data_IF_772596326975
#
_entry.id   IF_772596326975
#
_cell.length_a   1.000
_cell.length_b   1.000
_cell.length_c   1.000
_cell.angle_alpha   90.00
_cell.angle_beta   90.00
_cell.angle_gamma   90.00
#
_symmetry.space_group_name_H-M   'P 1'
#
loop_
_entity.id
_entity.type
_entity.pdbx_description
1 polymer ?
#
# COMPACT_ATOMS: atom_id res chain seq x y z
N UNK A 1 16.47 9.12 2.27
CA UNK A 1 15.08 8.31 3.31
C UNK A 1 14.74 8.95 4.00
N UNK A 2 13.40 9.79 3.16
CA UNK A 2 12.61 10.90 3.82
C UNK A 2 11.26 10.43 3.10
N UNK A 3 10.43 9.97 4.10
CA UNK A 3 8.82 9.81 3.74
C UNK A 3 8.46 10.92 4.08
N UNK A 4 8.06 11.90 2.96
CA UNK A 4 7.48 13.43 2.57
C UNK A 4 5.94 13.21 2.91
N UNK A 5 5.35 14.27 3.67
CA UNK A 5 3.53 14.43 3.42
C UNK A 5 3.01 15.86 3.34
N UNK A 6 2.64 15.77 2.51
CA UNK A 6 1.89 17.18 1.72
C UNK A 6 0.45 17.31 1.51
N UNK A 7 0.05 18.40 2.18
CA UNK A 7 -1.55 18.03 1.99
C UNK A 7 -1.39 19.29 0.46
N UNK A 8 -2.29 18.48 -0.09
CA UNK A 8 -3.01 19.56 -1.68
C UNK A 8 -4.63 19.72 -1.13
N UNK A 9 -4.66 20.59 -1.06
CA UNK A 9 -6.01 21.27 -1.08
C UNK A 9 -6.87 21.68 -2.50
N UNK A 10 -6.21 21.32 -3.54
CA UNK A 10 -7.45 21.26 -4.73
C UNK A 10 -7.97 19.84 -4.80
N UNK A 11 -7.36 19.07 -4.40
CA UNK A 11 -8.17 17.42 -3.87
C UNK A 11 -8.40 17.25 -2.96
N UNK A 12 -7.81 17.88 -1.79
CA UNK A 12 -8.32 17.90 -0.14
C UNK A 12 -7.49 16.09 -0.49
N UNK A 13 -6.01 16.11 -0.16
CA UNK A 13 -5.93 14.42 -0.72
C UNK A 13 -4.11 15.11 0.23
N UNK A 14 -3.53 14.16 1.03
CA UNK A 14 -2.02 13.69 1.66
C UNK A 14 -1.40 12.96 0.87
N UNK A 15 -0.62 13.82 -0.20
CA UNK A 15 0.46 13.21 -0.75
C UNK A 15 1.31 12.44 -0.24
N UNK A 16 1.89 11.41 -0.22
CA UNK A 16 3.31 10.45 0.49
C UNK A 16 4.05 10.58 -0.49
N UNK A 17 5.18 10.64 -0.43
CA UNK A 17 6.48 10.11 -1.55
C UNK A 17 7.89 9.67 -0.63
N UNK A 18 7.97 8.28 -0.49
CA UNK A 18 8.84 7.96 0.18
C UNK A 18 10.04 7.73 -0.92
N UNK A 19 11.49 8.04 -0.30
CA UNK A 19 12.47 8.03 -1.31
C UNK A 19 13.56 6.94 -0.62
N UNK A 20 14.93 6.67 -1.59
CA UNK A 20 15.90 6.01 -0.94
C UNK A 20 15.47 4.60 -0.51
N UNK A 21 14.63 3.61 -0.83
CA UNK A 21 13.70 2.76 -0.23
C UNK A 21 15.04 1.47 -0.38
N UNK A 22 16.26 1.71 -0.91
CA UNK A 22 16.89 0.33 -1.02
C UNK A 22 16.82 -0.20 -2.13
N UNK A 23 16.88 -1.66 -2.20
CA UNK A 23 16.44 -2.36 -3.10
C UNK A 23 14.88 -2.89 -2.98
N UNK A 24 14.16 -2.25 -2.25
CA UNK A 24 12.98 -2.97 -1.51
C UNK A 24 11.95 -2.14 -3.27
N UNK A 25 11.03 -3.61 -3.67
CA UNK A 25 10.20 -3.28 -4.66
C UNK A 25 9.00 -3.22 -4.44
N UNK A 26 8.33 -2.95 -2.76
CA UNK A 26 7.58 -2.18 -2.67
C UNK A 26 7.31 -2.17 -1.63
N UNK A 27 6.61 -0.99 -0.81
CA UNK A 27 6.40 -0.03 0.22
C UNK A 27 4.98 -0.03 0.70
N UNK A 28 4.66 -0.79 1.87
CA UNK A 28 3.21 -0.64 2.62
C UNK A 28 3.56 0.79 3.15
N UNK A 29 2.21 1.61 2.99
CA UNK A 29 2.20 3.09 3.49
C UNK A 29 0.96 2.63 4.64
N UNK A 30 1.01 2.98 5.82
CA UNK A 30 0.01 3.10 7.15
C UNK A 30 0.22 4.61 7.83
N UNK A 31 -1.17 5.04 8.01
CA UNK A 31 -1.61 5.94 8.85
C UNK A 31 -2.03 5.71 10.24
N UNK A 32 -1.61 6.67 11.37
CA UNK A 32 -2.01 6.63 12.26
C UNK A 32 -2.42 7.73 13.00
N UNK A 33 -3.36 7.93 14.02
CA UNK A 33 -3.34 9.57 14.61
C UNK A 33 -2.68 9.68 15.97
N UNK A 34 -2.21 8.26 16.43
CA UNK A 34 -2.19 8.13 17.91
C UNK A 34 -0.40 7.26 17.83
N UNK A 35 0.19 6.85 17.04
CA UNK A 35 1.50 5.63 16.51
C UNK A 35 0.99 4.59 17.50
N UNK A 36 -0.37 4.54 17.65
CA UNK A 36 -0.47 2.61 18.23
C UNK A 36 -0.67 2.49 17.77
N UNK A 37 -2.35 2.76 17.29
CA UNK A 37 -3.18 1.66 15.68
C UNK A 37 -3.12 2.72 14.64
N UNK A 38 -2.62 1.92 14.00
CA UNK A 38 -1.89 2.09 12.38
C UNK A 38 -3.19 1.05 11.78
N UNK A 39 -3.28 1.50 10.29
CA UNK A 39 -4.65 1.42 9.22
C UNK A 39 -3.45 1.81 8.20
N UNK A 40 -3.73 1.17 6.96
CA UNK A 40 -2.87 0.69 5.71
C UNK A 40 -4.02 2.25 5.00
N UNK A 41 -3.31 2.79 4.92
CA UNK A 41 -3.92 3.83 3.77
C UNK A 41 -4.52 3.16 2.89
N UNK A 42 -5.51 3.64 2.39
CA UNK A 42 -6.03 2.98 1.01
C UNK A 42 -5.28 2.91 -0.51
N UNK A 43 -4.96 1.54 -1.37
CA UNK A 43 -4.11 1.64 -1.95
C UNK A 43 -2.44 1.14 -1.36
N UNK A 44 -2.40 1.43 -0.19
CA UNK A 44 -1.30 1.79 0.18
C UNK A 44 -0.38 -0.03 0.59
N UNK A 45 -1.14 -0.97 0.44
CA UNK A 45 -0.63 -2.26 1.14
C UNK A 45 0.17 -2.80 0.17
N UNK A 46 0.89 -2.10 -0.90
CA UNK A 46 2.20 -2.79 -1.65
C UNK A 46 2.06 -1.80 -3.02
N UNK A 47 2.92 -0.70 -2.65
CA UNK A 47 2.83 0.40 -3.61
C UNK A 47 4.06 0.05 -4.51
N UNK A 48 4.17 -0.27 -5.50
CA UNK A 48 5.75 -0.38 -6.39
C UNK A 48 6.57 0.80 -6.06
N UNK A 49 7.75 0.59 -6.45
CA UNK A 49 8.80 1.14 -5.86
C UNK A 49 9.06 1.49 -7.62
N UNK A 50 8.83 2.39 -7.96
CA UNK A 50 9.28 2.86 -9.14
C UNK A 50 10.55 4.24 -9.54
N UNK A 51 11.61 3.99 -9.76
CA UNK A 51 13.01 4.49 -9.88
C UNK A 51 13.13 5.22 -8.81
N UNK A 52 13.16 4.32 -7.66
CA UNK A 52 13.58 4.30 -6.46
C UNK A 52 12.69 5.13 -5.74
N UNK A 53 11.69 5.32 -6.21
CA UNK A 53 10.12 6.13 -5.31
C UNK A 53 9.30 5.67 -5.27
N UNK A 54 8.49 5.50 -4.00
CA UNK A 54 7.23 5.04 -3.70
C UNK A 54 6.01 6.22 -3.54
N UNK A 55 4.74 6.45 -4.52
CA UNK A 55 4.43 7.33 -4.45
C UNK A 55 2.77 6.94 -3.78
N UNK A 56 1.95 7.62 -3.29
CA UNK A 56 0.82 7.74 -2.49
C UNK A 56 0.05 8.32 -2.06
N UNK A 57 -1.57 8.26 -2.65
CA UNK A 57 -2.52 9.46 -1.90
C UNK A 57 -3.32 9.01 -0.87
N UNK A 58 -3.44 10.03 0.32
CA UNK A 58 -4.55 9.75 1.42
C UNK A 58 -5.54 10.59 1.14
N UNK A 59 -6.88 10.07 0.89
CA UNK A 59 -8.53 10.95 0.61
C UNK A 59 -9.15 10.87 1.98
N UNK A 60 -8.46 9.73 2.84
CA UNK A 60 -8.97 9.77 4.45
C UNK A 60 -8.29 10.27 5.47
N UNK A 61 -7.34 11.30 5.09
CA UNK A 61 -6.72 11.84 6.70
C UNK A 61 -7.78 12.52 7.11
N UNK A 62 -6.82 12.51 9.20
CA UNK A 62 -7.76 12.80 9.63
C UNK A 62 -7.66 14.41 9.48
N UNK A 63 -8.66 15.15 9.33
CA UNK A 63 -8.71 16.70 9.59
C UNK A 63 -8.42 17.22 10.74
N UNK A 64 -7.47 18.25 11.12
CA UNK A 64 -7.59 19.17 12.07
C UNK A 64 -6.70 18.62 13.25
N UNK A 65 -6.19 17.23 12.81
CA UNK A 65 -4.88 16.44 13.66
C UNK A 65 -3.78 16.21 13.08
N UNK A 66 -2.91 15.73 14.15
CA UNK A 66 -1.60 14.95 13.53
C UNK A 66 -2.17 13.81 13.19
N UNK A 67 -1.81 13.76 11.95
CA UNK A 67 -1.36 12.36 11.06
C UNK A 67 -0.13 11.86 10.69
N UNK A 68 0.19 10.40 11.86
CA UNK A 68 1.28 10.09 11.39
C UNK A 68 1.66 9.41 10.61
N UNK A 69 2.55 9.14 9.54
CA UNK A 69 2.40 7.90 8.10
C UNK A 69 3.89 7.28 8.63
N UNK A 70 3.87 6.19 8.00
CA UNK A 70 4.97 5.50 7.92
C UNK A 70 4.81 4.75 6.80
N UNK A 71 6.06 4.61 6.21
CA UNK A 71 6.68 3.78 5.01
C UNK A 71 7.47 2.85 5.34
N UNK A 72 6.78 1.41 5.23
CA UNK A 72 7.61 0.02 5.55
C UNK A 72 7.97 -0.40 4.06
N UNK A 73 9.45 -0.47 3.45
CA UNK A 73 9.72 -1.18 2.53
C UNK A 73 9.42 -2.72 2.81
N UNK A 74 9.12 -3.77 2.02
CA UNK A 74 9.15 -5.22 1.64
C UNK A 74 10.39 -5.21 1.15
N UNK A 75 10.99 -6.66 1.89
CA UNK A 75 11.76 -7.62 2.16
C UNK A 75 12.00 -8.13 0.47
N UNK A 76 13.44 -7.89 0.05
CA UNK A 76 13.81 -8.69 -1.25
C UNK A 76 13.69 -10.25 -1.10
N UNK A 77 12.79 -11.01 -1.93
CA UNK A 77 13.17 -12.69 -2.12
C UNK A 77 13.72 -13.11 -3.38
N UNK A 78 14.70 -14.16 -3.24
CA UNK A 78 15.05 -14.66 -4.09
C UNK A 78 14.93 -16.55 -3.85
N UNK A 79 14.01 -16.89 -4.61
CA UNK A 79 13.35 -18.51 -3.91
C UNK A 79 14.14 -19.39 -5.01
N UNK A 80 14.71 -18.85 -6.36
CA UNK A 80 15.41 -19.65 -7.34
C UNK A 80 14.17 -20.19 -8.51
N UNK A 81 12.87 -19.86 -8.42
CA UNK A 81 11.78 -20.71 -9.30
C UNK A 81 11.99 -19.71 -10.62
N UNK A 82 12.57 -18.52 -10.64
CA UNK A 82 12.54 -17.67 -11.78
C UNK A 82 14.08 -17.67 -12.55
N UNK A 83 13.96 -17.89 -13.67
CA UNK A 83 15.22 -17.88 -14.40
C UNK A 83 16.08 -16.45 -14.55
N UNK A 84 15.37 -15.45 -14.10
CA UNK A 84 16.35 -13.93 -13.91
C UNK A 84 16.28 -14.18 -12.13
N UNK A 85 17.15 -13.78 -11.45
CA UNK A 85 16.97 -14.12 -10.24
C UNK A 85 16.64 -12.40 -9.75
N UNK A 86 16.42 -12.15 -8.63
CA UNK A 86 16.17 -11.00 -8.21
C UNK A 86 17.50 -10.18 -7.26
N UNK A 87 18.85 -10.96 -7.25
CA UNK A 87 20.05 -11.27 -6.67
C UNK A 87 20.88 -11.00 -7.61
N UNK A 88 22.09 -10.89 -7.65
CA UNK A 88 23.40 -10.76 -8.46
C UNK A 88 24.11 -11.59 -7.34
N UNK A 89 24.71 -12.58 -8.56
CA UNK A 89 25.79 -14.16 -8.05
C UNK A 89 26.66 -13.27 -8.62
N UNK A 90 28.04 -13.81 -8.15
CA UNK A 90 29.59 -14.17 -8.33
C UNK A 90 30.40 -15.50 -7.90
N UNK A 91 30.66 -16.03 -8.43
CA UNK A 91 31.61 -17.45 -8.31
C UNK A 91 32.81 -17.12 -7.83
N UNK A 92 33.14 -15.85 -7.37
CA UNK A 92 34.03 -15.30 -6.48
C UNK A 92 35.80 -15.79 -7.31
N UNK A 93 36.64 -16.21 -6.59
CA UNK A 93 37.71 -17.39 -6.86
C UNK A 93 37.42 -18.56 -6.72
N UNK A 94 36.96 -19.31 -6.42
CA UNK A 94 36.09 -20.54 -6.01
C UNK A 94 36.57 -21.55 -7.23
N UNK A 95 36.59 -22.68 -6.79
CA UNK A 95 37.22 -23.53 -7.81
C UNK A 95 35.74 -24.41 -8.94
N UNK A 96 34.56 -24.25 -8.05
CA UNK A 96 33.45 -24.54 -9.08
C UNK A 96 32.31 -23.33 -8.63
N UNK A 97 31.50 -23.19 -9.41
CA UNK A 97 30.16 -22.45 -9.43
C UNK A 97 29.42 -22.81 -8.82
N UNK A 98 28.12 -22.54 -7.73
CA UNK A 98 26.83 -22.57 -6.95
C UNK A 98 25.98 -22.31 -8.87
N UNK A 99 25.22 -23.64 -8.93
CA UNK A 99 24.51 -24.06 -9.48
C UNK A 99 23.01 -24.25 -9.23
N UNK A 100 22.07 -23.50 -9.95
CA UNK A 100 20.39 -23.63 -10.10
C UNK A 100 20.31 -25.02 -10.14
N UNK A 101 19.67 -26.10 -9.05
CA UNK A 101 18.99 -27.26 -9.22
C UNK A 101 17.69 -27.33 -9.09
N UNK A 102 17.42 -28.53 -9.71
CA UNK A 102 15.62 -29.11 -9.35
C UNK A 102 16.19 -30.51 -8.74
N UNK A 103 17.47 -30.70 -8.18
CA UNK A 103 17.65 -32.20 -7.38
C UNK A 103 16.90 -32.29 -6.05
N UNK A 104 16.50 -31.05 -5.47
CA UNK A 104 16.18 -30.86 -4.07
C UNK A 104 15.89 -29.19 -3.65
N UNK A 105 14.35 -28.78 -3.04
CA UNK A 105 14.58 -27.38 -3.27
C UNK A 105 13.79 -27.39 -1.86
N UNK A 106 13.87 -26.24 -0.40
CA UNK A 106 13.27 -25.81 0.48
C UNK A 106 11.95 -25.52 -0.02
N UNK A 107 11.26 -24.85 -0.61
CA UNK A 107 10.43 -24.94 -1.46
C UNK A 107 10.25 -25.08 -3.11
N UNK A 108 9.10 -24.87 -3.76
CA UNK A 108 9.01 -24.79 -5.04
C UNK A 108 9.49 -26.20 -5.61
N UNK A 109 10.66 -26.29 -6.44
CA UNK A 109 11.32 -27.13 -7.31
C UNK A 109 12.78 -26.36 -7.49
N UNK A 110 12.69 -25.71 -7.31
CA UNK A 110 14.74 -25.03 -7.89
C UNK A 110 15.25 -24.23 -6.45
N UNK A 111 16.67 -24.29 -6.43
CA UNK A 111 17.55 -24.15 -5.18
C UNK A 111 18.51 -23.78 -5.82
N UNK A 112 19.55 -22.82 -5.20
CA UNK A 112 21.36 -23.29 -5.64
C UNK A 112 21.83 -24.33 -5.24
N UNK A 113 22.43 -24.94 -5.34
CA UNK A 113 23.37 -25.83 -5.10
C UNK A 113 24.44 -25.34 -5.39
N UNK A 114 25.75 -26.03 -4.61
CA UNK A 114 26.91 -26.17 -4.39
C UNK A 114 27.63 -26.84 -5.74
N UNK A 115 28.64 -26.12 -6.51
CA UNK A 115 29.30 -27.02 -7.75
C UNK A 115 30.11 -28.47 -7.26
N UNK A 116 30.53 -28.92 -8.00
CA UNK A 116 31.56 -30.63 -7.59
C UNK A 116 32.42 -30.29 -7.49
N UNK A 117 33.05 -30.39 -6.18
CA UNK A 117 34.57 -29.55 -6.00
C UNK A 117 34.76 -31.09 -5.67
N UNK A 118 36.92 -30.92 -5.36
CA UNK A 118 37.59 -32.41 -5.11
C UNK A 118 38.21 -31.74 -3.54
N UNK A 119 39.05 -32.99 -3.20
CA UNK A 119 39.36 -32.07 -1.59
C UNK A 119 40.77 -31.21 -1.99
N UNK A 120 40.30 -29.78 -0.65
CA UNK A 120 41.39 -28.60 -0.55
C UNK A 120 40.32 -27.75 -1.28
N UNK A 121 39.61 -27.95 -1.83
CA UNK A 121 38.77 -26.82 -2.54
C UNK A 121 37.70 -26.01 -2.17
N UNK A 122 36.84 -25.20 -2.91
CA UNK A 122 35.55 -24.80 -2.38
C UNK A 122 35.15 -24.09 -3.61
N UNK A 123 33.17 -23.70 -3.18
CA UNK A 123 32.32 -23.45 -3.84
C UNK A 123 31.80 -22.49 -3.55
N UNK A 124 32.17 -21.26 -3.92
CA UNK A 124 31.06 -20.00 -3.38
C UNK A 124 29.95 -19.81 -4.15
N UNK A 125 29.08 -19.16 -3.34
CA UNK A 125 28.25 -17.83 -3.93
C UNK A 125 28.31 -16.95 -3.57
N UNK A 126 29.02 -15.80 -4.52
CA UNK A 126 28.89 -14.50 -3.84
C UNK A 126 27.87 -13.07 -4.13
N UNK A 127 26.68 -13.50 -3.32
CA UNK A 127 26.05 -12.48 -3.52
C UNK A 127 25.90 -11.22 -3.26
N UNK A 128 26.09 -10.31 -3.71
CA UNK A 128 25.61 -8.48 -3.79
C UNK A 128 24.79 -8.86 -2.95
N UNK A 129 24.81 -7.86 -1.39
CA UNK A 129 23.57 -7.22 -0.76
C UNK A 129 22.90 -6.19 -1.36
N UNK A 130 21.62 -6.35 -1.16
CA UNK A 130 20.32 -5.37 -2.20
C UNK A 130 20.75 -4.30 -1.28
N UNK A 131 21.10 -3.03 -2.09
CA UNK A 131 21.36 -1.64 -1.19
C UNK A 131 20.25 -1.57 0.28
N UNK A 132 21.09 -1.25 1.19
CA UNK A 132 20.28 -0.93 2.55
C UNK A 132 19.46 -1.91 3.08
N UNK A 133 19.81 -3.05 2.97
CA UNK A 133 19.50 -4.32 3.55
C UNK A 133 20.44 -4.52 4.76
N UNK A 134 19.48 -4.88 6.13
CA UNK A 134 20.30 -5.18 7.23
C UNK A 134 19.96 -6.92 7.85
N UNK A 135 19.36 -7.11 7.60
CA UNK A 135 18.83 -8.37 7.67
C UNK A 135 19.27 -9.57 6.32
N UNK A 136 19.76 -10.87 6.53
CA UNK A 136 19.63 -12.02 5.58
C UNK A 136 18.87 -13.48 6.51
N UNK A 137 17.54 -13.32 5.95
CA UNK A 137 17.49 -14.82 6.62
C UNK A 137 17.19 -15.74 5.16
N UNK A 138 17.56 -16.82 5.45
CA UNK A 138 17.80 -18.27 4.50
C UNK A 138 17.79 -19.86 4.76
N UNK A 139 16.93 -20.24 3.67
CA UNK A 139 17.24 -22.00 4.02
C UNK A 139 18.49 -22.77 3.44
N UNK A 140 18.63 -24.08 4.40
CA UNK A 140 19.85 -24.76 3.73
C UNK A 140 19.87 -25.80 4.33
N UNK A 141 20.43 -26.94 3.25
CA UNK A 141 20.56 -28.30 3.19
C UNK A 141 22.09 -28.53 3.39
N UNK A 142 22.46 -29.72 3.90
CA UNK A 142 23.82 -29.93 3.61
C UNK A 142 23.95 -32.07 3.70
N UNK A 143 24.61 -32.39 2.66
CA UNK A 143 24.97 -33.87 2.52
C UNK A 143 26.46 -34.38 2.50
N UNK A 144 27.19 -33.94 3.66
CA UNK A 144 28.60 -34.03 3.42
C UNK A 144 29.22 -34.97 4.73
N UNK A 145 30.74 -35.11 4.83
CA UNK A 145 31.63 -35.77 5.62
C UNK A 145 31.04 -34.90 7.16
N UNK A 146 30.38 -35.47 8.30
CA UNK A 146 30.46 -35.07 9.71
C UNK A 146 31.21 -34.00 10.38
N UNK A 147 31.98 -33.04 10.42
CA UNK A 147 32.50 -32.15 10.92
C UNK A 147 34.03 -32.49 10.21
N UNK A 148 33.73 -32.50 8.91
CA UNK A 148 34.67 -32.16 7.84
C UNK A 148 34.54 -30.96 6.52
N UNK A 149 33.37 -31.77 5.96
CA UNK A 149 33.20 -30.46 4.85
C UNK A 149 32.02 -29.62 5.14
N UNK A 150 31.99 -28.19 4.85
CA UNK A 150 31.39 -27.54 5.94
C UNK A 150 31.05 -26.61 4.61
N UNK A 151 29.31 -26.14 5.01
CA UNK A 151 28.94 -25.07 4.74
C UNK A 151 29.25 -23.73 5.31
N UNK A 152 29.50 -22.59 5.24
CA UNK A 152 29.91 -21.33 5.89
C UNK A 152 29.13 -20.29 5.28
N UNK A 153 29.27 -19.43 6.31
CA UNK A 153 28.39 -18.20 5.75
C UNK A 153 29.61 -16.56 5.79
N UNK A 154 29.81 -16.20 4.70
CA UNK A 154 30.92 -14.91 5.73
C UNK A 154 29.58 -13.63 4.90
N UNK A 155 29.62 -12.43 5.98
CA UNK A 155 29.60 -11.26 5.90
C UNK A 155 30.83 -10.54 5.42
N UNK A 156 30.66 -10.09 4.16
CA UNK A 156 32.00 -9.55 3.94
C UNK A 156 32.74 -10.25 3.79
N UNK A 157 33.58 -10.36 4.57
CA UNK A 157 35.18 -10.93 5.16
C UNK A 157 34.64 -11.67 6.23
N UNK A 158 34.19 -11.32 7.27
CA UNK A 158 33.56 -11.99 8.73
C UNK A 158 33.09 -13.17 8.31
N UNK A 159 33.16 -14.37 9.13
CA UNK A 159 32.61 -15.90 9.11
C UNK A 159 31.34 -15.68 10.48
N UNK A 160 30.71 -16.01 9.68
CA UNK A 160 28.63 -15.93 10.44
C UNK A 160 29.31 -17.34 11.34
N UNK A 161 29.12 -17.86 12.69
CA UNK A 161 29.43 -19.34 13.06
C UNK A 161 28.19 -19.56 13.90
N UNK A 162 27.91 -21.09 14.00
CA UNK A 162 28.53 -22.22 13.38
C UNK A 162 28.43 -21.84 12.37
N UNK A 163 29.72 -22.98 11.65
CA UNK A 163 29.52 -23.74 10.34
C UNK A 163 28.39 -24.77 10.55
N UNK A 164 28.11 -25.04 9.36
CA UNK A 164 27.58 -26.56 9.23
C UNK A 164 28.20 -28.06 8.44
N UNK A 165 27.75 -29.05 8.56
CA UNK A 165 28.46 -30.39 8.10
C UNK A 165 27.51 -31.12 8.36
N UNK A 166 27.97 -32.62 7.65
CA UNK A 166 27.05 -33.81 7.63
C UNK A 166 25.76 -33.86 6.86
N UNK A 167 24.80 -34.15 7.66
CA UNK A 167 23.34 -34.52 7.10
C UNK A 167 22.33 -33.95 7.70
N UNK A 168 22.62 -32.49 7.31
CA UNK A 168 21.35 -31.16 7.66
C UNK A 168 20.22 -31.16 6.57
N UNK A 169 19.24 -31.72 7.46
CA UNK A 169 17.86 -31.47 6.26
C UNK A 169 17.65 -30.10 6.59
N UNK A 170 16.48 -29.53 5.20
CA UNK A 170 16.39 -28.29 5.19
C UNK A 170 16.00 -27.73 6.54
N UNK A 171 17.22 -26.89 6.97
CA UNK A 171 16.69 -25.72 8.20
C UNK A 171 17.03 -24.46 8.08
N UNK A 172 16.25 -23.58 9.19
CA UNK A 172 16.89 -22.10 8.27
C UNK A 172 17.99 -21.82 9.70
N UNK A 173 18.58 -21.04 8.60
CA UNK A 173 19.72 -20.46 9.24
C UNK A 173 18.74 -19.57 10.59
N UNK A 174 18.14 -19.07 10.53
CA UNK A 174 18.22 -17.49 10.99
C UNK A 174 18.31 -16.54 10.71
N UNK A 175 18.34 -15.38 11.49
CA UNK A 175 18.07 -13.94 10.68
C UNK A 175 19.75 -13.85 11.06
N UNK A 176 20.54 -13.33 10.06
CA UNK A 176 21.75 -12.84 10.23
C UNK A 176 21.97 -11.15 10.04
N UNK A 177 22.61 -10.51 10.76
CA UNK A 177 22.91 -9.00 10.55
C UNK A 177 23.75 -8.68 9.67
N UNK A 178 23.57 -8.39 8.39
CA UNK A 178 24.42 -7.75 7.52
C UNK A 178 24.34 -6.43 7.00
N UNK A 179 24.22 -5.36 8.24
CA UNK A 179 24.20 -3.94 8.33
C UNK A 179 25.69 -3.35 7.52
N UNK A 180 25.45 -3.34 6.32
CA UNK A 180 26.71 -2.27 5.82
C UNK A 180 27.11 -3.12 5.30
N UNK A 181 27.00 -4.47 5.56
CA UNK A 181 27.69 -5.50 4.14
C UNK A 181 27.94 -5.05 3.03
N UNK A 182 28.85 -4.96 2.03
CA UNK A 182 28.83 -5.39 0.30
C UNK A 182 28.27 -6.45 -0.04
N UNK A 183 28.47 -7.66 0.32
CA UNK A 183 28.31 -9.45 -0.17
C UNK A 183 27.87 -10.22 1.05
N UNK A 184 27.35 -10.92 0.44
CA UNK A 184 27.24 -12.33 1.24
C UNK A 184 27.81 -13.43 0.77
N UNK A 185 28.67 -14.57 1.25
CA UNK A 185 29.49 -15.52 0.70
C UNK A 185 29.15 -16.74 1.13
N UNK A 186 28.32 -17.35 0.11
CA UNK A 186 27.86 -18.95 0.76
C UNK A 186 28.92 -19.49 0.44
N UNK A 187 29.47 -20.50 1.19
CA UNK A 187 31.14 -21.48 0.88
C UNK A 187 30.35 -22.72 1.06
N UNK A 188 31.02 -23.56 0.03
CA UNK A 188 30.98 -25.10 0.40
C UNK A 188 32.61 -25.59 0.53
N UNK A 189 33.35 -25.80 1.36
CA UNK A 189 34.67 -26.24 1.77
C UNK A 189 35.15 -27.91 1.78
N UNK A 190 35.71 -28.18 1.17
CA UNK A 190 35.96 -29.76 1.39
C UNK A 190 37.45 -29.65 2.11
N UNK A 191 38.13 -30.00 3.00
CA UNK A 191 39.23 -30.44 3.62
C UNK A 191 40.16 -31.46 3.60
N UNK A 192 39.27 -32.35 2.23
CA UNK A 192 40.24 -33.77 1.87
C UNK A 192 39.84 -34.44 0.51
N UNK A 193 39.83 -35.43 0.48
CA UNK A 193 39.51 -36.64 -0.57
C UNK A 193 38.49 -37.22 -0.38
N UNK A 194 38.21 -37.61 1.08
CA UNK A 194 37.09 -38.38 1.21
C UNK A 194 35.36 -37.52 0.98
N UNK A 195 34.51 -38.32 0.29
CA UNK A 195 33.20 -37.63 -0.10
C UNK A 195 32.33 -38.82 0.60
N UNK A 196 31.54 -38.08 1.27
CA UNK A 196 30.39 -38.97 2.12
C UNK A 196 28.61 -38.21 1.58
N UNK A 197 28.03 -38.95 1.73
CA UNK A 197 26.65 -38.36 1.33
C UNK A 197 26.58 -37.85 -0.02
N UNK A 198 26.11 -37.11 -1.09
CA UNK A 198 26.02 -36.17 -2.07
C UNK A 198 26.74 -34.89 -2.01
N UNK A 199 27.77 -35.01 -1.48
CA UNK A 199 28.87 -34.13 -1.22
C UNK A 199 28.97 -32.93 -2.00
N UNK A 200 27.91 -32.00 -1.02
CA UNK A 200 27.25 -30.89 -1.68
C UNK A 200 26.39 -29.81 -0.33
N UNK A 201 26.20 -28.98 -0.31
CA UNK A 201 25.18 -27.67 0.30
C UNK A 201 24.28 -27.31 -0.98
N UNK A 202 23.36 -26.86 -0.34
CA UNK A 202 22.11 -26.17 -1.30
C UNK A 202 21.74 -25.02 0.12
N UNK A 203 21.43 -23.76 -1.16
CA UNK A 203 20.82 -22.92 -0.19
C UNK A 203 18.92 -22.67 -1.24
N UNK A 204 18.39 -21.85 -0.35
CA UNK A 204 16.97 -22.12 -0.69
C UNK A 204 16.44 -20.36 0.17
N UNK A 205 15.35 -19.72 -0.33
CA UNK A 205 14.70 -18.67 0.09
C UNK A 205 15.82 -17.49 0.39
N UNK A 206 16.37 -16.84 -0.06
CA UNK A 206 17.21 -15.48 0.63
C UNK A 206 16.38 -14.84 0.84
N UNK A 207 16.18 -14.00 1.59
CA UNK A 207 15.18 -13.08 2.36
C UNK A 207 15.77 -12.09 2.94
N UNK A 208 16.12 -10.74 1.70
CA UNK A 208 17.22 -9.91 2.22
C UNK A 208 15.55 -8.69 2.92
N UNK A 209 16.33 -8.08 4.15
CA UNK A 209 15.31 -7.43 4.75
C UNK A 209 15.93 -6.50 5.52
N UNK A 210 15.13 -5.69 6.53
CA UNK A 210 15.66 -4.88 7.49
C UNK A 210 15.79 -3.64 6.94
N UNK A 211 14.97 -3.28 6.10
CA UNK A 211 14.92 -1.73 5.35
C UNK A 211 14.70 -0.65 6.43
N UNK A 212 15.04 0.14 6.47
CA UNK A 212 14.52 1.10 7.30
C UNK A 212 13.15 1.22 7.28
N UNK A 213 12.25 1.77 8.45
CA UNK A 213 11.03 2.36 8.09
C UNK A 213 11.13 3.80 8.59
N UNK A 214 10.37 4.54 7.02
CA UNK A 214 10.32 6.13 7.15
C UNK A 214 9.36 6.43 7.73
N UNK A 215 9.49 7.63 8.68
CA UNK A 215 8.18 8.23 8.93
C UNK A 215 7.94 9.42 8.94
N UNK A 216 6.71 10.07 8.78
CA UNK A 216 6.09 11.52 8.44
C UNK A 216 4.85 11.89 9.37
N UNK A 217 4.94 13.45 9.53
CA UNK A 217 4.03 13.74 10.25
C UNK A 217 3.56 15.14 9.54
N UNK A 218 2.01 15.01 9.63
CA UNK A 218 1.50 16.57 8.93
C UNK A 218 0.10 16.85 9.60
N UNK A 219 -0.29 18.14 10.03
CA UNK A 219 -1.77 18.34 10.48
C UNK A 219 -2.43 18.87 9.21
N UNK A 220 -3.11 18.38 8.39
CA UNK A 220 -4.09 19.29 7.21
C UNK A 220 -4.88 19.43 7.68
N UNK A 221 -5.51 21.04 7.66
CA UNK A 221 -6.04 21.65 7.92
C UNK A 221 -7.29 21.59 6.70
N UNK A 222 -8.33 21.69 7.18
CA UNK A 222 -9.86 21.96 6.83
C UNK A 222 -10.97 22.86 7.11
N UNK A 223 -10.66 23.96 6.26
CA UNK A 223 -11.22 25.34 6.17
C UNK A 223 -12.82 24.90 5.95
N UNK A 224 -13.53 23.74 5.61
CA UNK A 224 -14.51 23.82 4.80
C UNK A 224 -15.03 22.00 5.00
N UNK A 225 -16.44 22.19 4.71
CA UNK A 225 -16.57 20.22 4.89
C UNK A 225 -16.08 20.39 3.25
N UNK A 226 -15.91 18.96 2.50
CA UNK A 226 -15.58 18.59 1.50
C UNK A 226 -16.51 17.33 0.94
N UNK A 227 -17.29 17.32 0.03
CA UNK A 227 -18.13 16.23 -0.49
C UNK A 227 -16.69 15.39 -1.47
N UNK A 228 -16.45 14.22 -0.92
CA UNK A 228 -15.27 13.65 -1.98
C UNK A 228 -15.26 12.36 -2.38
N UNK A 229 -15.50 12.16 -3.66
CA UNK A 229 -15.51 10.75 -4.45
C UNK A 229 -14.19 9.88 -4.36
N UNK A 230 -13.91 9.09 -3.79
CA UNK A 230 -12.69 8.02 -3.22
C UNK A 230 -12.37 7.79 -4.83
N UNK A 231 -13.47 7.13 -5.60
CA UNK A 231 -13.11 6.47 -6.73
C UNK A 231 -12.28 7.56 -7.70
N UNK A 232 -13.01 8.34 -7.61
CA UNK A 232 -12.98 9.37 -9.15
C UNK A 232 -12.75 11.04 -8.07
N UNK A 233 -11.19 11.16 -7.33
CA UNK A 233 -10.89 12.26 -6.81
C UNK A 233 -10.69 13.72 -7.74
N UNK A 234 -11.23 13.47 -8.64
CA UNK A 234 -11.07 15.02 -9.43
C UNK A 234 -12.69 15.45 -9.60
N UNK A 235 -13.99 14.61 -8.73
CA UNK A 235 -14.60 15.11 -8.21
C UNK A 235 -14.91 15.51 -6.76
N UNK A 236 -13.74 15.58 -6.46
CA UNK A 236 -13.70 16.06 -4.54
C UNK A 236 -13.61 17.70 -4.71
N UNK A 237 -15.16 18.30 -4.29
CA UNK A 237 -15.18 19.83 -4.38
C UNK A 237 -15.29 20.16 -2.61
N UNK A 238 -14.98 21.31 -1.98
CA UNK A 238 -14.91 22.00 -0.93
C UNK A 238 -16.45 22.23 -1.11
N UNK A 239 -17.28 22.43 -0.12
CA UNK A 239 -18.62 22.73 -0.11
C UNK A 239 -19.17 23.82 1.51
N UNK A 240 -19.97 24.63 1.40
CA UNK A 240 -20.52 25.85 2.01
C UNK A 240 -21.87 25.17 2.85
N UNK A 241 -21.71 24.24 3.81
CA UNK A 241 -23.03 23.82 4.44
C UNK A 241 -23.34 24.74 4.90
N UNK A 242 -24.76 24.87 5.07
CA UNK A 242 -25.90 25.64 5.32
C UNK A 242 -26.79 25.44 6.53
N UNK A 243 -27.45 24.34 6.21
CA UNK A 243 -28.27 23.69 7.39
C UNK A 243 -28.15 22.32 7.18
N UNK A 244 -28.87 21.37 8.66
CA UNK A 244 -28.85 19.82 8.26
C UNK A 244 -30.24 19.44 9.40
N UNK A 245 -31.11 18.31 8.72
CA UNK A 245 -31.94 17.69 9.56
C UNK A 245 -31.10 17.15 11.01
N UNK A 246 -32.32 16.73 11.47
CA UNK A 246 -32.23 16.34 12.94
C UNK A 246 -31.46 14.58 12.52
N UNK A 247 -30.48 14.18 13.18
CA UNK A 247 -30.13 13.29 12.75
C UNK A 247 -30.50 11.71 13.25
N UNK A 248 -31.24 11.23 12.20
CA UNK A 248 -31.66 10.06 12.27
C UNK A 248 -30.80 8.84 12.55
N UNK A 249 -31.40 7.24 13.45
CA UNK A 249 -30.47 6.39 13.22
C UNK A 249 -31.43 4.96 13.34
N UNK A 250 -32.31 4.58 12.22
CA UNK A 250 -33.57 3.75 11.91
C UNK A 250 -33.16 2.22 12.92
N UNK A 251 -33.97 1.54 13.53
CA UNK A 251 -34.10 0.75 14.77
C UNK A 251 -34.30 -0.14 13.41
N UNK A 252 -33.10 -1.46 14.21
CA UNK A 252 -33.56 -2.29 13.26
C UNK A 252 -34.12 -3.77 14.01
N UNK A 253 -35.05 -3.06 14.88
CA UNK A 253 -35.77 -4.27 15.88
C UNK A 253 -36.83 -3.93 15.91
N UNK A 254 -38.05 -5.62 16.33
CA UNK A 254 -39.08 -5.84 16.13
C UNK A 254 -39.42 -6.27 17.48
N UNK A 255 -40.98 -5.43 17.76
CA UNK A 255 -41.71 -5.51 18.89
C UNK A 255 -42.56 -6.79 18.65
N UNK A 256 -42.88 -7.95 18.89
CA UNK A 256 -44.35 -8.82 18.69
C UNK A 256 -44.90 -9.15 19.83
N UNK A 257 -45.92 -8.58 19.82
CA UNK A 257 -47.19 -9.43 20.92
C UNK A 257 -47.60 -10.77 20.70
N UNK A 258 -47.12 -11.68 21.54
CA UNK A 258 -47.93 -13.25 21.34
C UNK A 258 -48.79 -13.23 22.33
N UNK A 259 -49.24 -14.20 21.61
CA UNK A 259 -51.04 -14.68 22.45
C UNK A 259 -50.42 -15.14 23.91
N UNK A 260 -50.84 -15.39 24.91
CA UNK A 260 -50.67 -15.61 26.23
C UNK A 260 -49.24 -15.36 26.93
N UNK A 261 -48.32 -14.02 26.54
CA UNK A 261 -47.82 -13.32 27.26
C UNK A 261 -48.68 -12.19 27.37
N UNK A 262 -47.96 -11.63 28.95
CA UNK A 262 -48.43 -10.39 29.47
C UNK A 262 -47.51 -9.06 29.10
N UNK A 263 -46.32 -9.71 28.37
CA UNK A 263 -45.73 -8.42 27.92
C UNK A 263 -44.96 -8.94 26.39
N UNK A 264 -44.59 -7.73 25.69
CA UNK A 264 -44.27 -8.02 24.08
C UNK A 264 -42.91 -8.84 24.38
N UNK A 265 -42.63 -9.26 22.98
CA UNK A 265 -41.56 -9.84 22.58
C UNK A 265 -40.35 -8.75 22.05
N UNK A 266 -39.20 -8.45 21.66
CA UNK A 266 -38.25 -7.90 21.29
C UNK A 266 -37.52 -8.52 20.59
N UNK A 267 -36.91 -8.52 18.99
CA UNK A 267 -36.00 -8.65 18.86
C UNK A 267 -35.33 -7.63 18.56
N UNK A 268 -34.12 -7.46 18.72
CA UNK A 268 -32.88 -6.73 18.75
C UNK A 268 -32.06 -7.04 17.78
N UNK A 269 -31.20 -5.41 17.35
CA UNK A 269 -30.13 -5.74 16.43
C UNK A 269 -29.05 -4.39 16.49
N UNK A 270 -28.73 -4.07 16.06
CA UNK A 270 -27.77 -2.93 16.26
C UNK A 270 -28.43 -1.87 15.05
N UNK A 271 -28.22 -0.57 15.27
CA UNK A 271 -29.00 0.76 15.08
C UNK A 271 -28.31 0.63 13.65
N UNK A 272 -29.22 1.24 13.12
CA UNK A 272 -28.76 1.80 11.21
C UNK A 272 -27.45 2.92 11.11
N UNK A 273 -26.83 3.28 10.50
CA UNK A 273 -25.61 4.39 9.95
C UNK A 273 -26.82 5.64 9.99
N UNK A 274 -26.46 6.32 10.59
CA UNK A 274 -26.78 8.16 10.41
C UNK A 274 -27.63 8.48 9.37
N UNK A 275 -28.44 8.86 9.22
CA UNK A 275 -29.81 9.36 8.11
C UNK A 275 -29.67 10.71 8.76
N UNK A 276 -29.69 12.27 7.49
CA UNK A 276 -29.96 13.15 7.38
C UNK A 276 -29.91 13.89 6.38
N UNK A 277 -30.15 15.27 6.50
CA UNK A 277 -30.69 15.57 4.87
C UNK A 277 -29.16 16.65 5.07
N UNK A 278 -28.19 16.95 4.58
CA UNK A 278 -27.19 18.13 4.60
C UNK A 278 -27.56 19.07 3.63
N UNK A 279 -27.72 20.55 3.90
CA UNK A 279 -27.79 21.79 2.97
C UNK A 279 -26.43 22.28 2.07
N UNK A 280 -26.30 22.11 1.31
CA UNK A 280 -25.45 22.79 0.94
C UNK A 280 -25.34 23.90 0.07
N UNK A 281 -24.85 25.43 0.11
CA UNK A 281 -24.91 26.27 -1.07
C UNK A 281 -24.27 26.27 -2.01
N UNK A 282 -24.17 26.98 -3.34
CA UNK A 282 -23.36 27.62 -4.08
C UNK A 282 -23.63 28.94 -4.86
N UNK A 283 -23.16 29.28 -4.95
CA UNK A 283 -22.79 31.50 -4.87
C UNK A 283 -23.59 31.65 -6.10
N UNK A 284 -22.76 31.09 -7.25
CA UNK A 284 -23.13 31.11 -8.61
C UNK A 284 -23.85 29.73 -9.28
N UNK A 285 -24.46 30.20 -10.58
CA UNK A 285 -25.22 28.97 -11.15
C UNK A 285 -24.13 28.32 -11.78
N UNK A 286 -22.78 28.19 -12.77
CA UNK A 286 -21.76 28.02 -12.56
C UNK A 286 -21.38 26.58 -11.46
N UNK A 287 -21.20 27.23 -9.99
CA UNK A 287 -20.79 26.27 -9.33
C UNK A 287 -21.50 25.43 -8.86
N UNK A 288 -23.00 25.92 -9.18
CA UNK A 288 -24.27 24.58 -9.01
C UNK A 288 -23.92 23.65 -9.95
N UNK A 289 -23.69 23.99 -11.57
CA UNK A 289 -23.44 23.48 -12.22
C UNK A 289 -22.33 22.24 -12.32
N UNK A 290 -21.28 22.46 -12.14
CA UNK A 290 -20.41 21.98 -10.87
C UNK A 290 -20.45 21.34 -10.23
N UNK A 291 -21.29 21.41 -9.22
CA UNK A 291 -21.57 20.46 -8.49
C UNK A 291 -22.31 19.35 -8.33
N UNK A 292 -23.22 19.66 -9.23
CA UNK A 292 -24.71 18.85 -9.94
C UNK A 292 -23.94 18.00 -10.44
N UNK A 293 -23.01 17.85 -11.46
CA UNK A 293 -21.79 17.07 -12.35
C UNK A 293 -21.02 16.16 -11.74
N UNK A 294 -20.57 16.73 -10.18
CA UNK A 294 -19.39 15.98 -9.01
C UNK A 294 -20.54 14.99 -8.50
N UNK A 295 -21.72 15.33 -8.41
CA UNK A 295 -22.76 14.28 -7.98
C UNK A 295 -23.02 13.11 -8.81
N UNK A 296 -23.44 13.60 -10.07
CA UNK A 296 -23.87 12.55 -10.86
C UNK A 296 -23.55 11.44 -11.22
N UNK A 297 -22.03 11.26 -10.58
CA UNK A 297 -21.43 10.07 -10.51
C UNK A 297 -22.24 8.67 -9.64
N UNK A 298 -23.39 8.87 -8.17
CA UNK A 298 -23.94 8.27 -7.90
C UNK A 298 -23.19 7.51 -6.86
N UNK A 299 -22.10 7.57 -6.69
CA UNK A 299 -20.73 6.50 -5.94
C UNK A 299 -21.05 7.17 -4.47
N UNK A 300 -20.53 6.34 -3.39
CA UNK A 300 -20.61 7.06 -1.86
C UNK A 300 -19.55 7.94 -1.99
N UNK A 301 -20.08 8.92 -1.36
CA UNK A 301 -19.11 10.39 -1.13
C UNK A 301 -18.55 9.74 0.18
N UNK A 302 -17.39 10.16 0.73
CA UNK A 302 -17.01 10.86 1.62
C UNK A 302 -17.14 12.19 1.84
N UNK A 303 -18.23 12.65 3.30
CA UNK A 303 -18.34 13.49 3.64
C UNK A 303 -17.57 13.86 5.14
N UNK A 304 -16.25 14.78 4.44
CA UNK A 304 -15.20 14.78 5.34
C UNK A 304 -15.49 16.34 5.81
N UNK A 305 -15.61 16.04 7.51
CA UNK A 305 -16.08 17.75 8.09
C UNK A 305 -14.56 17.96 8.77
N UNK A 306 -14.19 18.95 9.21
CA UNK A 306 -13.35 19.76 9.98
C UNK A 306 -13.27 18.88 11.28
N UNK A 307 -11.77 19.20 12.23
CA UNK A 307 -11.83 18.06 12.89
C UNK A 307 -12.03 18.65 14.11
N UNK A 308 -12.40 20.74 13.95
CA UNK A 308 -12.01 21.52 15.21
C UNK A 308 -13.55 20.81 16.02
N UNK A 309 -13.09 21.11 16.91
CA UNK A 309 -14.43 20.72 18.08
C UNK A 309 -15.06 21.36 17.89
N UNK A 310 -15.34 22.70 17.32
CA UNK A 310 -16.32 23.79 17.40
C UNK A 310 -16.80 23.81 16.35
N UNK A 311 -16.81 23.03 15.57
CA UNK A 311 -17.56 22.21 14.40
C UNK A 311 -19.02 21.87 14.63
N UNK A 312 -20.11 22.31 14.36
CA UNK A 312 -21.45 22.07 14.43
C UNK A 312 -21.84 21.12 13.75
N UNK A 313 -21.23 20.66 12.37
CA UNK A 313 -21.48 19.93 11.37
C UNK A 313 -21.59 18.71 11.66
N UNK A 314 -22.51 17.41 11.41
CA UNK A 314 -21.92 16.25 12.12
C UNK A 314 -20.80 15.78 11.34
N UNK A 315 -20.35 14.66 12.43
CA UNK A 315 -18.31 14.35 12.12
C UNK A 315 -18.74 13.32 10.42
N UNK A 316 -17.74 13.69 10.11
CA UNK A 316 -17.35 12.69 8.65
C UNK A 316 -17.65 11.46 8.60
N UNK A 317 -18.05 11.06 7.60
CA UNK A 317 -18.58 9.85 7.33
C UNK A 317 -18.72 9.63 5.40
N UNK A 318 -18.68 8.14 5.46
CA UNK A 318 -19.20 7.58 3.78
C UNK A 318 -20.46 7.56 3.98
N UNK A 319 -21.12 8.41 3.12
CA UNK A 319 -22.36 8.81 2.45
C UNK A 319 -23.21 8.19 1.12
N UNK A 320 -24.28 7.54 0.74
CA UNK A 320 -24.76 7.70 -0.48
C UNK A 320 -25.68 9.09 -0.60
N UNK A 321 -25.89 9.57 -1.35
CA UNK A 321 -26.59 10.91 -1.17
C UNK A 321 -27.88 10.31 -2.05
N UNK A 322 -28.84 10.54 -1.52
CA UNK A 322 -30.23 10.44 -2.32
C UNK A 322 -30.52 11.25 -3.15
N UNK A 323 -32.19 11.24 -3.53
CA UNK A 323 -32.84 12.11 -4.27
C UNK A 323 -32.16 13.70 -3.73
N UNK A 324 -31.64 14.36 -4.85
CA UNK A 324 -31.00 16.01 -4.35
C UNK A 324 -32.26 16.37 -4.89
N UNK A 325 -32.84 17.86 -4.47
CA UNK A 325 -33.39 18.96 -5.04
C UNK A 325 -32.32 19.97 -4.42
N UNK A 326 -32.56 20.63 -5.44
CA UNK A 326 -31.96 22.38 -5.95
C UNK A 326 -32.99 23.41 -6.10
N UNK A 327 -32.86 23.99 -4.62
CA UNK A 327 -33.74 25.28 -4.14
C UNK A 327 -33.15 26.60 -4.55
N UNK A 328 -34.26 27.21 -4.93
CA UNK A 328 -33.50 29.44 -4.91
C UNK A 328 -34.77 29.56 -4.33
N UNK A 329 -34.34 30.55 -3.18
CA UNK A 329 -35.13 31.42 -2.25
C UNK A 329 -35.75 32.43 -3.08
N UNK A 330 -35.15 32.59 -4.36
CA UNK A 330 -36.25 34.18 -5.16
C UNK A 330 -35.81 33.39 -6.93
N UNK A 331 -36.80 33.92 -7.74
CA UNK A 331 -36.68 33.87 -8.74
C UNK A 331 -35.35 34.31 -10.12
N UNK A 332 -34.78 35.15 -8.74
CA UNK A 332 -33.88 36.38 -9.61
C UNK A 332 -32.54 36.12 -8.80
N UNK A 333 -32.10 35.12 -7.87
CA UNK A 333 -30.68 34.84 -7.23
C UNK A 333 -30.35 33.90 -7.72
N UNK A 334 -28.89 33.95 -8.01
CA UNK A 334 -27.93 33.21 -8.74
C UNK A 334 -27.72 32.02 -7.55
N UNK A 335 -27.89 32.34 -6.27
CA UNK A 335 -27.54 31.04 -5.71
C UNK A 335 -28.25 29.94 -5.38
N UNK A 336 -27.72 28.52 -5.33
CA UNK A 336 -28.68 27.26 -5.37
C UNK A 336 -28.20 27.17 -3.80
N UNK A 337 -29.71 26.09 -3.62
CA UNK A 337 -29.61 25.34 -2.16
C UNK A 337 -29.76 23.62 -2.59
N UNK A 338 -28.71 22.77 -2.41
CA UNK A 338 -28.65 21.45 -2.60
C UNK A 338 -28.76 20.78 -1.44
N UNK A 339 -30.42 19.95 -0.77
CA UNK A 339 -30.63 19.46 -0.45
C UNK A 339 -29.97 17.61 -0.87
N UNK A 340 -29.24 17.20 0.17
CA UNK A 340 -28.64 16.14 0.30
C UNK A 340 -28.97 15.25 1.28
N UNK A 341 -29.91 14.37 0.90
CA UNK A 341 -30.21 13.15 2.00
C UNK A 341 -29.04 11.89 1.89
N UNK A 342 -28.75 12.12 3.08
CA UNK A 342 -27.33 11.28 3.39
C UNK A 342 -27.90 9.92 4.27
N UNK A 343 -27.46 9.22 3.84
CA UNK A 343 -27.62 7.91 4.13
C UNK A 343 -26.15 6.88 4.69
N UNK A 344 -25.50 7.18 5.63
CA UNK A 344 -24.38 6.37 6.33
C UNK A 344 -24.06 4.85 5.86
N UNK A 345 -23.20 4.60 5.35
CA UNK A 345 -22.64 3.63 4.62
C UNK A 345 -21.18 3.33 5.55
N UNK A 346 -21.03 1.90 5.00
CA UNK A 346 -19.70 1.62 5.28
C UNK A 346 -18.41 2.67 4.66
N UNK A 347 -17.42 2.40 4.57
CA UNK A 347 -16.18 2.71 3.60
C UNK A 347 -16.03 1.97 2.15
N UNK A 348 -16.29 2.67 1.33
CA UNK A 348 -15.55 1.36 0.04
C UNK A 348 -14.51 0.12 0.44
N UNK A 349 -14.56 -0.77 -0.09
CA UNK A 349 -13.28 -1.91 -0.17
C UNK A 349 -12.34 -1.51 -0.90
N UNK A 350 -11.16 -2.13 0.22
CA UNK A 350 -9.91 -1.10 -0.02
C UNK A 350 -9.19 -1.43 -1.77
N UNK A 351 -10.06 -2.07 -2.27
CA UNK A 351 -10.04 -2.11 -3.75
C UNK A 351 -10.30 -0.89 -4.59
N UNK A 352 -10.90 0.01 -3.99
CA UNK A 352 -11.54 1.29 -4.61
C UNK A 352 -10.29 2.02 -4.49
N UNK A 353 -9.37 2.53 -5.15
CA UNK A 353 -8.06 3.33 -5.19
C UNK A 353 -8.64 4.90 -6.28
N UNK A 354 -8.41 5.98 -5.99
CA UNK A 354 -8.58 6.93 -6.77
C UNK A 354 -7.60 7.28 -7.62
N UNK A 355 -8.44 7.23 -9.22
CA UNK A 355 -7.65 7.59 -10.16
C UNK A 355 -8.68 9.58 -10.17
N UNK A 356 -7.09 10.30 -10.49
CA UNK A 356 -7.73 11.97 -11.30
C UNK A 356 -7.82 11.81 -13.02
N UNK A 357 -7.49 10.71 -13.72
CA UNK A 357 -8.05 10.81 -14.74
C UNK A 357 -8.56 9.25 -14.89
N UNK A 358 -9.04 9.25 -16.37
CA UNK A 358 -10.13 8.03 -17.09
C UNK A 358 -9.37 8.07 -18.10
N UNK A 359 -9.17 6.77 -18.82
CA UNK A 359 -8.50 6.71 -20.00
C UNK A 359 -9.37 7.45 -21.28
N UNK A 360 -11.02 7.65 -21.28
CA UNK A 360 -11.60 8.47 -21.79
C UNK A 360 -11.35 9.57 -21.22
N UNK A 361 -10.70 10.00 -20.33
CA UNK A 361 -10.46 11.71 -20.38
C UNK A 361 -9.04 12.09 -21.19
N UNK A 362 -8.22 11.11 -21.36
CA UNK A 362 -7.34 11.03 -21.94
C UNK A 362 -7.44 10.98 -23.62
N UNK A 363 -8.14 10.16 -23.59
CA UNK A 363 -9.08 10.53 -25.64
C UNK A 363 -9.57 11.80 -25.65
N UNK A 364 -10.44 12.23 -24.52
CA UNK A 364 -11.12 13.52 -24.88
C UNK A 364 -10.40 14.82 -24.90
N UNK A 365 -9.07 14.88 -24.06
CA UNK A 365 -8.29 15.91 -24.28
C UNK A 365 -6.89 15.57 -25.36
N UNK A 366 -7.30 14.55 -25.47
CA UNK A 366 -5.45 14.24 -26.72
C UNK A 366 -6.00 13.76 -28.01
N UNK A 367 -5.89 14.20 -29.11
CA UNK A 367 -6.76 13.75 -30.47
C UNK A 367 -5.35 13.00 -31.11
N UNK A 368 -4.39 12.78 -30.49
CA UNK A 368 -3.01 12.04 -31.06
C UNK A 368 -1.91 11.72 -29.64
N UNK A 369 -1.09 10.54 -29.60
CA UNK A 369 -0.34 10.17 -29.01
C UNK A 369 1.22 11.17 -28.97
N UNK A 370 1.44 11.78 -29.89
CA UNK A 370 2.06 12.80 -29.67
C UNK A 370 1.73 14.24 -29.15
N UNK A 371 0.25 14.65 -28.94
CA UNK A 371 0.11 15.69 -28.44
C UNK A 371 -0.13 15.21 -26.88
N UNK A 372 -0.33 14.08 -26.67
CA UNK A 372 -0.51 13.33 -25.36
C UNK A 372 1.28 13.57 -24.52
N UNK A 373 2.05 12.64 -25.52
CA UNK A 373 3.66 12.83 -25.58
C UNK A 373 4.52 13.97 -24.82
N UNK A 374 3.76 15.16 -26.12
CA UNK A 374 4.33 16.56 -25.60
C UNK A 374 3.48 17.39 -24.30
N UNK A 375 3.04 16.72 -23.90
CA UNK A 375 2.18 17.54 -22.94
C UNK A 375 2.00 16.94 -21.42
N UNK A 376 2.67 15.54 -21.24
CA UNK A 376 2.52 14.55 -20.72
C UNK A 376 3.80 13.67 -20.97
N UNK A 377 5.05 14.09 -20.64
CA UNK A 377 6.23 13.64 -20.88
C UNK A 377 6.49 11.85 -20.57
N UNK A 378 5.52 11.70 -19.25
CA UNK A 378 5.79 10.63 -18.22
C UNK A 378 4.24 9.88 -18.08
N UNK A 379 4.24 8.57 -17.32
CA UNK A 379 2.74 8.14 -17.09
C UNK A 379 2.43 8.65 -15.98
N UNK A 380 3.78 8.86 -14.94
CA UNK A 380 3.56 9.85 -13.91
C UNK A 380 2.62 10.84 -14.14
N UNK A 381 2.92 11.81 -15.00
CA UNK A 381 2.41 13.00 -15.67
C UNK A 381 1.19 12.69 -15.92
N UNK A 382 0.87 11.74 -16.55
CA UNK A 382 -0.87 11.54 -17.10
C UNK A 382 -1.61 11.10 -15.96
N UNK A 383 -0.90 10.47 -14.65
CA UNK A 383 -1.94 10.19 -13.59
C UNK A 383 -1.90 11.66 -12.62
N UNK A 384 -1.22 12.42 -12.70
CA UNK A 384 -0.85 13.61 -12.05
C UNK A 384 -2.29 14.63 -12.70
N UNK A 385 -2.86 14.08 -13.89
CA UNK A 385 -3.56 15.27 -14.68
C UNK A 385 -5.24 14.69 -13.64
N UNK A 386 -5.80 16.00 -13.45
CA UNK A 386 -6.93 16.38 -13.25
C UNK A 386 -7.98 16.38 -14.20
N UNK A 387 -9.30 15.06 -14.29
CA UNK A 387 -10.35 15.41 -15.51
C UNK A 387 -10.66 16.13 -15.17
N UNK A 388 -11.97 16.64 -16.01
CA UNK A 388 -13.09 17.42 -15.51
C UNK A 388 -14.56 16.58 -15.44
N UNK A 389 -15.11 17.60 -13.88
CA UNK A 389 -16.32 16.36 -13.92
C UNK A 389 -17.27 16.38 -15.10
N UNK A 390 -16.96 16.67 -15.81
CA UNK A 390 -18.27 16.98 -17.38
C UNK A 390 -17.97 15.37 -18.06
N UNK A 391 -16.31 14.84 -17.48
CA UNK A 391 -16.22 13.83 -18.30
C UNK A 391 -16.85 12.31 -18.03
N UNK A 392 -17.18 12.64 -16.22
CA UNK A 392 -18.23 11.71 -16.07
C UNK A 392 -19.30 11.25 -16.44
N UNK A 393 -20.12 11.84 -17.19
CA UNK A 393 -21.23 11.39 -17.84
C UNK A 393 -21.09 11.60 -18.77
N UNK A 394 -20.79 10.08 -19.65
CA UNK A 394 -20.82 10.11 -20.95
C UNK A 394 -22.60 10.26 -21.38
N UNK A 395 -22.76 11.19 -22.38
CA UNK A 395 -23.86 11.34 -22.46
C UNK A 395 -24.61 10.17 -23.18
#
# INVERSE_FOLDING_TARGET
MTLTATYDAQLSRVRLSADSLGGALAVRFERSTNQVTWSTVRGGAAVPVESGIAALDDYEFAADVVNHYRAIPSSLTEDFESDILAITIDNGTSDAEWIRSNSDAYSGIWSLRSGTIVGDQTSDAVVTVPAGATTLDYQYRISSEDGFDFLRLFVDAAEVTPAASGEVPWTAHGTVDITGAATVTFRYAKDGFVSAGQDAAWIDQLVFGGYPVQTASLTPALSSVWLKSIARPFLNRPVTVTDWSDIERPSRNGVFTVVGRSVAVAVTDVRGGRQYELVVTTPTLADADDLDLCLASGDPVFVHVPGDPDCLVPRSMYAVVGDISIERHSAKTRRRFFRLPLTEVAAPGPDVVGATITYQGVLNAFATYEALLATEPTYADVLERISDPAEVIVP
#
